data_IF_183526990219
#
_entry.id   IF_183526990219
#
_cell.length_a   1.000
_cell.length_b   1.000
_cell.length_c   1.000
_cell.angle_alpha   90.00
_cell.angle_beta   90.00
_cell.angle_gamma   90.00
#
_symmetry.space_group_name_H-M   'P 1'
#
loop_
_entity.id
_entity.type
_entity.pdbx_description
1 polymer ?
#
# COMPACT_ATOMS: atom_id res chain seq x y z
N UNK A 1 3.96 -0.05 17.10
CA UNK A 1 5.12 -1.14 16.28
C UNK A 1 3.92 -2.20 15.77
N UNK A 2 2.99 -2.91 16.87
CA UNK A 2 2.56 -4.11 16.68
C UNK A 2 1.57 -4.00 15.90
N UNK A 3 1.16 -3.27 15.18
CA UNK A 3 -0.62 -2.65 15.26
C UNK A 3 -0.59 -3.66 13.77
N UNK A 4 0.07 -3.53 12.76
CA UNK A 4 0.23 -3.71 11.19
C UNK A 4 0.29 -5.45 11.52
N UNK A 5 1.23 -5.82 12.10
CA UNK A 5 1.42 -7.33 12.50
C UNK A 5 -0.09 -8.18 12.94
N UNK A 6 -0.43 -7.35 13.85
CA UNK A 6 -1.68 -7.99 14.48
C UNK A 6 -2.76 -8.11 13.44
N UNK A 7 -3.05 -6.65 12.91
CA UNK A 7 -3.91 -7.00 11.41
C UNK A 7 -3.55 -7.80 10.25
N UNK A 8 -2.63 -8.16 9.89
CA UNK A 8 -2.36 -9.02 8.96
C UNK A 8 -2.72 -10.65 9.94
N UNK A 9 -2.32 -11.20 11.15
CA UNK A 9 -3.43 -12.00 11.52
C UNK A 9 -4.62 -12.16 11.40
N UNK A 10 -4.96 -10.79 11.92
CA UNK A 10 -6.82 -10.57 11.74
C UNK A 10 -7.41 -10.95 10.30
N UNK A 11 -6.29 -10.34 9.08
CA UNK A 11 -6.74 -10.30 7.85
C UNK A 11 -6.57 -11.79 7.26
N UNK A 12 -6.16 -12.62 7.88
CA UNK A 12 -6.16 -14.35 7.77
C UNK A 12 -7.62 -14.97 7.93
N UNK A 13 -7.83 -14.49 9.11
CA UNK A 13 -9.62 -14.59 9.44
C UNK A 13 -10.57 -14.27 8.35
N UNK A 14 -10.46 -12.65 7.94
CA UNK A 14 -11.55 -12.11 7.17
C UNK A 14 -11.35 -12.87 5.70
N UNK A 15 -10.22 -13.33 5.11
CA UNK A 15 -9.90 -14.15 3.80
C UNK A 15 -10.38 -15.40 4.45
N UNK A 16 -10.12 -16.45 5.51
CA UNK A 16 -11.15 -17.66 5.42
C UNK A 16 -12.69 -17.44 5.58
N UNK A 17 -13.15 -15.96 5.97
CA UNK A 17 -14.69 -15.86 5.83
C UNK A 17 -15.16 -15.30 4.71
N UNK A 18 -14.56 -14.77 3.51
CA UNK A 18 -14.67 -14.68 2.46
C UNK A 18 -14.76 -13.59 2.30
N UNK A 19 -14.70 -12.38 3.34
CA UNK A 19 -14.71 -11.33 3.93
C UNK A 19 -13.58 -10.18 2.72
N UNK A 20 -12.72 -10.63 2.28
CA UNK A 20 -11.76 -10.33 1.51
C UNK A 20 -10.76 -11.30 0.76
N UNK A 21 -10.56 -10.40 -0.40
CA UNK A 21 -9.68 -11.42 -1.40
C UNK A 21 -8.26 -10.36 -1.62
N UNK A 22 -7.78 -10.82 -0.78
CA UNK A 22 -6.06 -10.61 -1.13
C UNK A 22 -5.39 -11.61 -2.52
N UNK A 23 -4.95 -10.32 -3.20
CA UNK A 23 -3.99 -10.43 -4.41
C UNK A 23 -2.49 -10.24 -3.96
N UNK A 24 -2.15 -9.10 -2.71
CA UNK A 24 -1.10 -9.18 -2.08
C UNK A 24 -0.91 -8.63 -1.02
N UNK A 25 0.01 -8.70 0.11
CA UNK A 25 0.38 -8.03 1.05
C UNK A 25 1.29 -8.00 1.34
N UNK A 26 2.07 -6.26 2.00
CA UNK A 26 2.98 -6.09 2.14
C UNK A 26 2.75 -5.11 3.51
N UNK A 27 3.52 -5.46 5.00
CA UNK A 27 3.95 -4.42 6.04
C UNK A 27 5.32 -3.66 6.10
N UNK A 28 4.76 -2.51 6.25
CA UNK A 28 5.62 -1.38 6.45
C UNK A 28 5.91 -1.11 7.44
N UNK A 29 7.22 -0.90 8.22
CA UNK A 29 7.67 -0.72 9.87
C UNK A 29 8.64 0.67 9.64
N UNK A 30 8.03 1.84 10.11
CA UNK A 30 8.82 2.78 9.83
C UNK A 30 10.20 2.97 11.46
N UNK A 31 11.41 2.81 11.73
CA UNK A 31 12.20 2.87 13.03
C UNK A 31 11.91 4.65 13.36
N UNK A 32 12.20 4.71 14.27
CA UNK A 32 12.14 5.99 15.83
C UNK A 32 13.35 7.43 14.22
N UNK A 33 14.44 6.32 13.79
CA UNK A 33 14.93 6.93 12.83
C UNK A 33 14.43 7.35 11.05
N UNK A 34 13.27 7.03 11.22
CA UNK A 34 12.46 7.26 10.14
C UNK A 34 13.02 6.41 8.89
N UNK A 35 13.25 5.72 9.38
CA UNK A 35 13.92 4.42 8.03
C UNK A 35 12.84 3.27 8.43
N UNK A 36 12.26 3.06 6.94
CA UNK A 36 10.81 2.14 6.46
C UNK A 36 11.87 0.64 6.35
N UNK A 37 11.16 -0.56 6.50
CA UNK A 37 11.27 -1.79 6.40
C UNK A 37 10.17 -2.36 6.37
N UNK A 38 10.18 -2.41 5.03
CA UNK A 38 9.20 -3.56 4.14
C UNK A 38 9.12 -5.54 4.50
N UNK A 39 7.97 -5.96 4.89
CA UNK A 39 7.52 -7.19 5.16
C UNK A 39 6.65 -7.80 4.59
N UNK A 40 7.19 -8.91 3.31
CA UNK A 40 6.03 -9.13 2.83
C UNK A 40 5.18 -10.47 3.94
N UNK A 41 4.13 -10.06 3.28
CA UNK A 41 2.89 -10.93 4.26
C UNK A 41 2.79 -12.06 3.48
N UNK A 42 3.76 -13.04 3.63
CA UNK A 42 3.90 -14.76 2.51
C UNK A 42 2.62 -15.24 3.54
N UNK A 43 1.93 -15.18 4.60
CA UNK A 43 1.10 -16.43 5.49
C UNK A 43 -0.43 -15.56 4.17
N UNK A 44 -0.37 -14.78 3.98
CA UNK A 44 -1.68 -14.01 3.35
C UNK A 44 -1.75 -14.23 1.64
N UNK A 45 -0.67 -14.28 0.73
CA UNK A 45 -1.00 -14.42 -0.27
C UNK A 45 -0.68 -15.72 -1.14
N UNK A 46 -1.15 -16.16 -2.70
CA UNK A 46 -0.81 -16.93 -3.36
C UNK A 46 0.40 -17.08 -3.81
N UNK A 47 0.52 -17.94 -4.53
CA UNK A 47 1.77 -18.25 -5.53
C UNK A 47 1.54 -17.28 -7.24
N UNK A 48 2.44 -16.14 -6.89
CA UNK A 48 1.79 -15.27 -7.97
C UNK A 48 2.22 -14.03 -7.31
N UNK A 49 2.27 -13.26 -5.94
CA UNK A 49 2.37 -12.42 -5.23
C UNK A 49 3.68 -12.13 -5.97
N UNK A 50 3.21 -10.33 -5.69
CA UNK A 50 4.76 -9.25 -6.39
C UNK A 50 5.12 -9.56 -5.57
N UNK A 51 6.65 -9.01 -6.06
CA UNK A 51 7.52 -9.83 -5.61
C UNK A 51 8.00 -8.13 -4.29
N UNK A 52 9.24 -8.70 -2.99
CA UNK A 52 10.07 -7.50 -2.27
C UNK A 52 10.27 -6.31 -3.28
N UNK A 53 10.88 -6.44 -4.45
CA UNK A 53 10.80 -4.82 -5.10
C UNK A 53 10.36 -4.28 -5.44
N UNK A 54 8.77 -4.97 -6.14
CA UNK A 54 7.77 -4.33 -6.32
C UNK A 54 7.19 -3.07 -4.95
N UNK A 55 6.81 -3.93 -3.66
CA UNK A 55 6.57 -3.28 -2.51
C UNK A 55 7.90 -2.09 -2.19
N UNK A 56 8.96 -2.82 -2.22
CA UNK A 56 10.11 -1.79 -1.62
C UNK A 56 10.19 -1.05 -2.75
N UNK A 57 9.64 -0.10 -3.65
CA UNK A 57 9.75 0.31 -4.82
C UNK A 57 8.92 1.41 -4.88
N UNK A 58 7.76 0.81 -4.98
CA UNK A 58 6.35 1.16 -4.71
C UNK A 58 5.83 2.65 -3.49
N UNK A 59 6.16 1.73 -2.33
CA UNK A 59 6.69 2.40 -1.23
C UNK A 59 8.09 3.64 -0.87
N UNK A 60 8.38 2.83 -1.56
CA UNK A 60 9.90 3.79 -1.92
C UNK A 60 9.22 5.31 -2.24
N UNK A 61 8.56 5.41 -3.64
CA UNK A 61 8.38 6.45 -4.28
C UNK A 61 7.32 7.20 -3.04
N UNK A 62 6.16 6.24 -2.14
CA UNK A 62 4.79 7.35 -1.63
C UNK A 62 5.85 7.85 -0.17
N UNK A 63 7.21 7.39 0.10
CA UNK A 63 7.43 7.78 1.50
C UNK A 63 8.97 8.21 0.89
N UNK A 64 9.58 8.63 -0.12
CA UNK A 64 10.72 8.79 -0.37
C UNK A 64 10.33 9.99 -1.49
N UNK A 65 9.55 10.17 -2.01
CA UNK A 65 9.19 11.08 -3.09
C UNK A 65 7.67 12.30 -2.22
N UNK A 66 7.53 12.38 -1.41
CA UNK A 66 6.60 13.31 -0.64
C UNK A 66 6.51 14.58 -1.18
N UNK A 67 7.69 15.56 -1.43
CA UNK A 67 8.09 16.32 -2.07
C UNK A 67 7.41 16.27 -3.66
N UNK A 68 6.49 15.41 -4.05
CA UNK A 68 5.80 15.45 -5.16
C UNK A 68 4.67 15.80 -4.79
N UNK A 69 4.10 15.85 -3.50
CA UNK A 69 2.79 16.77 -3.17
C UNK A 69 3.28 17.87 -1.90
N UNK A 70 4.72 18.47 -1.75
CA UNK A 70 4.66 20.15 -1.80
C UNK A 70 4.46 20.87 -2.48
N UNK A 71 4.86 20.61 -3.85
CA UNK A 71 3.85 21.10 -4.94
C UNK A 71 2.09 21.42 -5.17
N UNK A 72 1.53 20.80 -4.10
CA UNK A 72 0.36 21.38 -3.67
C UNK A 72 0.03 22.29 -3.58
N UNK A 73 0.84 23.03 -2.47
CA UNK A 73 1.01 23.76 -1.83
C UNK A 73 1.34 25.22 -2.38
N UNK A 74 0.63 26.28 -3.35
CA UNK A 74 1.22 27.79 -3.85
C UNK A 74 1.60 27.84 -5.28
N UNK A 75 0.89 27.33 -6.60
CA UNK A 75 1.37 28.15 -7.41
C UNK A 75 2.04 26.51 -8.49
N UNK A 76 1.60 26.00 -9.56
CA UNK A 76 2.28 25.80 -10.27
C UNK A 76 2.19 24.40 -10.39
N UNK A 77 1.68 23.61 -11.79
CA UNK A 77 0.72 22.16 -12.10
C UNK A 77 2.16 21.73 -12.55
N UNK A 78 1.93 20.63 -12.80
CA UNK A 78 2.82 19.06 -13.78
C UNK A 78 3.67 18.71 -12.92
N UNK A 79 4.02 17.71 -11.96
CA UNK A 79 4.78 16.21 -12.28
C UNK A 79 3.87 14.97 -11.66
N UNK A 80 2.83 14.91 -11.95
CA UNK A 80 2.03 13.58 -11.66
C UNK A 80 1.59 12.75 -12.71
N UNK A 81 1.80 11.95 -13.00
CA UNK A 81 1.72 11.44 -14.83
C UNK A 81 1.87 9.90 -14.66
N UNK A 82 2.44 9.27 -13.71
CA UNK A 82 2.96 7.81 -14.02
C UNK A 82 2.11 7.00 -12.86
N UNK A 83 2.25 7.51 -11.50
CA UNK A 83 1.45 6.71 -10.49
C UNK A 83 -0.39 6.70 -10.43
N UNK A 84 -0.65 8.66 -10.63
CA UNK A 84 -2.08 9.14 -11.15
C UNK A 84 -2.29 7.92 -12.61
N UNK A 85 -1.40 8.15 -13.20
CA UNK A 85 -2.51 7.66 -14.55
C UNK A 85 -2.51 6.06 -14.47
N UNK A 86 -1.95 5.11 -13.28
CA UNK A 86 -2.49 4.31 -12.85
C UNK A 86 -3.14 4.18 -11.75
N UNK A 87 -4.47 5.11 -11.77
CA UNK A 87 -5.32 5.01 -10.75
C UNK A 87 -4.86 5.34 -9.14
N UNK A 88 -3.55 5.55 -9.05
CA UNK A 88 -3.35 5.81 -7.83
C UNK A 88 -3.18 7.34 -7.81
N UNK A 89 -4.10 7.93 -6.75
CA UNK A 89 -4.39 9.48 -7.06
C UNK A 89 -3.39 10.14 -6.10
N UNK A 90 -2.65 10.92 -6.30
CA UNK A 90 -1.96 11.93 -5.88
C UNK A 90 -2.58 12.15 -4.13
N UNK A 91 -3.72 12.18 -4.00
CA UNK A 91 -3.80 12.66 -2.55
C UNK A 91 -3.76 11.61 -1.38
N UNK A 92 -4.15 10.10 -2.15
CA UNK A 92 -4.26 9.18 -1.40
C UNK A 92 -2.47 9.02 -1.12
N UNK A 93 -1.57 9.08 -2.42
CA UNK A 93 -0.17 9.34 -2.27
C UNK A 93 0.40 10.37 -0.71
N UNK A 94 -0.10 11.75 -0.71
CA UNK A 94 -0.21 12.42 0.58
C UNK A 94 -0.90 12.10 1.69
N UNK A 95 -1.08 11.37 1.72
CA UNK A 95 -2.23 10.85 3.00
C UNK A 95 -1.23 9.46 3.48
N UNK A 96 -0.84 8.94 2.89
CA UNK A 96 -0.15 7.57 3.19
C UNK A 96 1.16 8.39 3.71
N UNK A 97 1.77 9.24 2.79
CA UNK A 97 3.10 9.51 3.62
C UNK A 97 3.26 10.11 4.54
N UNK A 98 1.86 10.94 4.77
CA UNK A 98 1.80 11.72 6.05
C UNK A 98 1.28 10.59 7.68
N UNK A 99 0.60 10.02 7.16
CA UNK A 99 -0.10 9.31 8.35
C UNK A 99 1.07 8.20 9.06
N UNK A 100 2.06 7.92 8.44
CA UNK A 100 3.28 7.06 9.05
C UNK A 100 4.64 7.64 9.36
N UNK A 101 3.91 8.23 10.61
CA UNK A 101 5.15 8.60 11.32
C UNK A 101 5.68 7.87 12.18
N UNK A 102 7.32 8.23 12.16
CA UNK A 102 8.43 7.49 13.02
C UNK A 102 7.65 6.78 14.40
N UNK A 103 8.28 5.56 14.28
CA UNK A 103 7.71 4.45 14.95
C UNK A 103 5.97 3.67 14.81
N UNK A 104 5.31 4.30 14.09
CA UNK A 104 4.25 3.68 13.61
C UNK A 104 4.59 2.33 12.65
N UNK A 105 3.50 1.47 12.10
CA UNK A 105 3.57 0.82 11.23
C UNK A 105 2.25 1.10 10.18
N UNK A 106 2.48 0.70 9.15
CA UNK A 106 1.34 0.59 7.40
C UNK A 106 1.50 -1.03 7.14
N UNK A 107 -0.12 -1.23 6.84
CA UNK A 107 -0.39 -2.81 6.06
C UNK A 107 -0.69 -1.95 4.66
N UNK A 108 0.21 -2.53 3.97
CA UNK A 108 -0.50 -2.39 2.18
C UNK A 108 -1.19 -3.58 2.31
N UNK A 109 -2.16 -3.31 1.36
CA UNK A 109 -3.05 -4.19 0.95
C UNK A 109 -3.55 -4.43 -1.03
N UNK A 110 -3.20 -5.03 -1.96
CA UNK A 110 -4.20 -5.23 -2.96
C UNK A 110 -4.77 -6.28 -2.75
N UNK A 111 -6.07 -5.50 -2.56
CA UNK A 111 -7.06 -6.35 -2.43
C UNK A 111 -7.97 -6.28 -4.15
N UNK A 112 -8.74 -7.61 -4.42
CA UNK A 112 -9.42 -7.68 -5.68
C UNK A 112 -11.22 -7.30 -4.90
N UNK A 113 -11.36 -7.94 -4.10
CA UNK A 113 -12.59 -7.73 -3.16
C UNK A 113 -12.90 -7.45 -1.71
N UNK A 114 -13.53 -6.66 -1.52
CA UNK A 114 -13.33 -6.44 0.24
C UNK A 114 -14.73 -5.66 0.41
N UNK A 115 -15.16 -6.55 1.65
CA UNK A 115 -16.10 -5.76 2.29
C UNK A 115 -15.78 -4.87 3.73
N UNK A 116 -15.60 -3.53 3.04
CA UNK A 116 -14.99 -2.81 4.14
C UNK A 116 -15.43 -2.40 5.18
N UNK A 117 -16.89 -2.16 5.24
CA UNK A 117 -18.16 -1.70 6.13
C UNK A 117 -17.85 -3.01 7.07
N UNK A 118 -17.74 -4.31 6.92
CA UNK A 118 -17.34 -5.29 7.51
C UNK A 118 -15.89 -5.72 8.65
N UNK A 119 -15.01 -5.41 7.69
CA UNK A 119 -13.92 -5.31 8.23
C UNK A 119 -13.77 -4.41 9.19
N UNK A 120 -14.31 -2.55 8.86
CA UNK A 120 -14.26 -1.69 9.97
C UNK A 120 -15.23 -2.33 11.43
N UNK A 121 -16.34 -2.32 10.65
CA UNK A 121 -17.25 -3.03 12.43
C UNK A 121 -16.40 -4.24 12.93
N UNK A 122 -15.67 -5.01 12.42
CA UNK A 122 -15.11 -6.56 13.37
C UNK A 122 -13.37 -6.06 13.71
N UNK A 123 -12.75 -4.46 13.52
CA UNK A 123 -11.96 -4.25 13.87
C UNK A 123 -11.87 -3.34 15.15
N UNK A 124 -11.66 -3.67 16.35
CA UNK A 124 -11.43 -2.61 17.60
C UNK A 124 -10.73 -1.69 17.81
N UNK A 125 -9.26 -2.01 17.07
CA UNK A 125 -8.18 -1.44 16.82
C UNK A 125 -8.38 0.41 15.82
N UNK A 126 -7.90 1.37 16.76
CA UNK A 126 -7.54 2.86 15.74
C UNK A 126 -6.70 2.34 14.60
N UNK A 127 -7.11 2.43 13.61
CA UNK A 127 -6.40 1.98 12.37
C UNK A 127 -7.03 3.04 11.20
N UNK A 128 -6.23 3.85 10.25
CA UNK A 128 -6.95 5.09 9.78
C UNK A 128 -7.03 3.53 8.07
N UNK A 129 -7.79 3.65 7.67
CA UNK A 129 -8.23 3.02 6.09
C UNK A 129 -7.93 4.20 4.84
N UNK A 130 -6.63 4.23 4.44
CA UNK A 130 -6.68 4.50 3.16
C UNK A 130 -7.22 3.78 1.91
N UNK A 131 -7.77 4.44 0.79
CA UNK A 131 -8.33 3.48 0.12
C UNK A 131 -8.15 4.44 -1.56
N UNK A 132 -7.88 3.64 -2.54
CA UNK A 132 -7.89 4.41 -3.85
C UNK A 132 -8.18 2.76 -4.83
N UNK A 133 -8.90 3.02 -5.81
CA UNK A 133 -9.51 2.15 -6.69
C UNK A 133 -8.59 1.82 -7.95
N UNK A 134 -8.27 1.14 -8.79
CA UNK A 134 -7.68 0.57 -9.53
C UNK A 134 -8.69 0.26 -10.68
N UNK A 135 -8.92 0.52 -11.88
CA UNK A 135 -9.47 -0.50 -13.23
C UNK A 135 -8.82 -1.62 -13.56
N UNK A 136 -8.96 -2.61 -13.93
CA UNK A 136 -8.22 -4.07 -14.06
C UNK A 136 -6.97 -3.52 -14.99
N UNK A 137 -7.27 -3.16 -15.97
CA UNK A 137 -6.61 -2.20 -16.89
C UNK A 137 -5.02 -1.67 -15.85
N UNK A 138 -5.25 -0.65 -15.08
CA UNK A 138 -3.99 0.03 -14.34
C UNK A 138 -3.45 -0.92 -13.39
N UNK A 139 -4.40 -1.78 -12.56
CA UNK A 139 -3.64 -2.96 -12.21
C UNK A 139 -3.00 -3.85 -12.79
N UNK A 140 -3.43 -4.19 -13.88
CA UNK A 140 -2.01 -4.70 -14.93
C UNK A 140 -1.29 -3.97 -15.44
N UNK A 141 -1.19 -3.05 -15.52
CA UNK A 141 -0.29 -1.98 -16.18
C UNK A 141 0.69 -1.79 -14.54
N UNK A 142 -0.19 -1.84 -13.71
CA UNK A 142 0.83 -0.97 -12.35
C UNK A 142 2.04 -2.62 -11.59
N UNK A 143 1.57 -3.68 -12.10
CA UNK A 143 2.05 -5.02 -12.42
C UNK A 143 3.22 -5.22 -13.63
N UNK A 144 2.98 -4.60 -14.73
CA UNK A 144 3.90 -4.89 -15.70
C UNK A 144 4.84 -4.14 -15.61
N UNK A 145 4.50 -2.36 -15.17
CA UNK A 145 5.64 -1.48 -15.17
C UNK A 145 6.23 -1.91 -14.42
N UNK A 146 6.13 -2.85 -13.14
CA UNK A 146 7.06 -3.24 -11.75
C UNK A 146 7.49 -4.42 -11.83
N UNK A 147 7.04 -4.82 -12.52
CA UNK A 147 7.89 -6.59 -12.94
C UNK A 147 8.94 -6.61 -13.96
N UNK A 148 8.84 -5.66 -15.16
CA UNK A 148 9.46 -5.08 -16.10
C UNK A 148 11.07 -5.17 -15.68
N UNK A 149 10.70 -4.31 -14.50
CA UNK A 149 11.98 -3.40 -13.85
C UNK A 149 12.85 -4.33 -12.97
N UNK A 150 12.45 -5.88 -12.89
CA UNK A 150 13.30 -6.89 -12.73
C UNK A 150 13.79 -7.88 -13.01
N UNK A 151 13.73 -7.43 -14.61
CA UNK A 151 14.26 -7.94 -15.57
C UNK A 151 15.64 -7.41 -16.10
N UNK A 152 15.75 -6.07 -15.90
CA UNK A 152 16.46 -5.02 -16.43
C UNK A 152 17.89 -4.69 -15.41
N UNK A 153 18.00 -5.61 -14.25
CA UNK A 153 18.81 -5.54 -12.77
C UNK A 153 19.71 -6.93 -12.96
#
# INVERSE_FOLDING_TARGET
MDGAEQMRDKLYDFQKRELIRLEDAAVVVRNESGRAKVKQAHSLVGAGALGGAFWGMLIGVLFFAPWLGLLAGAAGGAVSGKLGDIGIDDSFISEVGDAIQPGESALFLLVRDAQLDRIAAETDEPFEILETNLSPEDETRLRETFAAEEVAG
#
